data_IF_968664030092
#
_entry.id   IF_968664030092
#
_cell.length_a   1.000
_cell.length_b   1.000
_cell.length_c   1.000
_cell.angle_alpha   90.00
_cell.angle_beta   90.00
_cell.angle_gamma   90.00
#
_symmetry.space_group_name_H-M   'P 1'
#
loop_
_entity.id
_entity.type
_entity.pdbx_description
1 polymer ?
#
# COMPACT_ATOMS: atom_id res chain seq x y z
N UNK A 1 -9.00 -40.63 -4.18
CA UNK A 1 -9.11 -39.74 -3.18
C UNK A 1 -8.23 -38.58 -4.32
N UNK A 2 -7.31 -38.67 -4.70
CA UNK A 2 -7.12 -37.39 -6.03
C UNK A 2 -7.67 -37.12 -6.61
N UNK A 3 -8.18 -37.83 -7.47
CA UNK A 3 -9.15 -38.05 -8.77
C UNK A 3 -10.45 -36.63 -8.10
N UNK A 4 -10.83 -36.57 -7.43
CA UNK A 4 -11.92 -35.93 -6.46
C UNK A 4 -11.59 -35.03 -6.67
N UNK A 5 -10.28 -34.39 -5.87
CA UNK A 5 -9.92 -33.15 -5.58
C UNK A 5 -9.43 -32.37 -7.29
N UNK A 6 -9.26 -32.86 -7.87
CA UNK A 6 -8.95 -32.67 -9.27
C UNK A 6 -10.25 -32.05 -10.31
N UNK A 7 -11.43 -32.89 -10.37
CA UNK A 7 -12.49 -33.01 -10.58
C UNK A 7 -13.40 -31.63 -10.19
N UNK A 8 -12.95 -31.32 -8.39
CA UNK A 8 -13.81 -30.05 -7.61
C UNK A 8 -13.39 -29.19 -8.10
N UNK A 9 -11.52 -28.70 -7.98
CA UNK A 9 -10.75 -27.76 -8.68
C UNK A 9 -11.17 -27.50 -10.04
N UNK A 10 -11.27 -28.24 -11.03
CA UNK A 10 -11.63 -28.35 -12.44
C UNK A 10 -12.96 -27.38 -12.52
N UNK A 11 -13.97 -28.30 -11.95
CA UNK A 11 -15.46 -27.45 -11.47
C UNK A 11 -15.15 -25.84 -11.05
N UNK A 12 -14.67 -25.63 -9.88
CA UNK A 12 -14.50 -24.24 -9.49
C UNK A 12 -13.90 -23.00 -10.45
N UNK A 13 -12.89 -23.83 -11.24
CA UNK A 13 -12.36 -23.15 -12.30
C UNK A 13 -13.27 -22.73 -13.10
N UNK A 14 -14.13 -23.81 -13.39
CA UNK A 14 -15.08 -23.33 -14.72
C UNK A 14 -15.99 -22.54 -14.17
N UNK A 15 -16.58 -22.67 -13.26
CA UNK A 15 -17.63 -21.85 -12.24
C UNK A 15 -16.75 -20.63 -12.55
N UNK A 16 -15.92 -20.16 -11.64
CA UNK A 16 -14.73 -18.71 -11.62
C UNK A 16 -14.89 -18.45 -13.00
N UNK A 17 -14.96 -19.14 -14.06
CA UNK A 17 -14.39 -18.32 -15.63
C UNK A 17 -15.79 -18.25 -16.27
N UNK A 18 -16.80 -18.75 -16.11
CA UNK A 18 -18.24 -18.46 -16.36
C UNK A 18 -18.38 -17.34 -15.43
N UNK A 19 -18.42 -17.28 -14.03
CA UNK A 19 -19.19 -15.60 -13.56
C UNK A 19 -17.92 -14.66 -14.25
N UNK A 20 -17.04 -14.98 -14.26
CA UNK A 20 -16.00 -13.87 -14.98
C UNK A 20 -16.50 -13.17 -16.35
N UNK A 21 -16.99 -14.32 -17.45
CA UNK A 21 -17.52 -13.85 -18.34
C UNK A 21 -19.05 -13.67 -18.44
N UNK A 22 -19.49 -13.20 -17.56
CA UNK A 22 -21.07 -12.73 -17.47
C UNK A 22 -21.09 -11.60 -17.17
N UNK A 23 -20.03 -11.08 -16.98
CA UNK A 23 -20.15 -9.53 -16.43
C UNK A 23 -20.29 -8.49 -17.72
N UNK A 24 -21.54 -8.47 -17.81
CA UNK A 24 -21.59 -7.33 -18.80
C UNK A 24 -20.97 -6.00 -18.52
N UNK A 25 -20.32 -5.16 -19.41
CA UNK A 25 -19.45 -3.97 -19.15
C UNK A 25 -20.47 -3.08 -19.20
N UNK A 26 -20.59 -2.72 -17.72
CA UNK A 26 -21.56 -1.56 -17.26
C UNK A 26 -21.03 -0.14 -17.15
N UNK A 27 -21.19 0.84 -17.98
CA UNK A 27 -20.37 2.20 -17.51
C UNK A 27 -20.29 2.68 -16.79
N UNK A 28 -21.84 2.52 -15.64
CA UNK A 28 -21.87 2.65 -13.88
C UNK A 28 -20.91 2.05 -12.90
N UNK A 29 -20.43 0.38 -13.27
CA UNK A 29 -19.27 0.10 -13.00
C UNK A 29 -17.90 0.15 -13.03
N UNK A 30 -17.51 0.70 -14.30
CA UNK A 30 -16.30 1.18 -14.73
C UNK A 30 -16.10 2.47 -14.08
N UNK A 31 -17.07 3.73 -13.59
CA UNK A 31 -17.12 4.77 -12.91
C UNK A 31 -16.61 4.52 -11.73
N UNK A 32 -17.68 3.53 -11.08
CA UNK A 32 -17.08 2.91 -9.37
C UNK A 32 -15.63 2.77 -9.32
N UNK A 33 -15.12 1.50 -10.28
CA UNK A 33 -13.67 1.36 -10.24
C UNK A 33 -13.08 2.68 -10.35
N UNK A 34 -12.81 2.94 -10.77
CA UNK A 34 -12.07 4.34 -11.38
C UNK A 34 -12.20 5.00 -9.31
N UNK A 35 -13.38 5.39 -9.27
CA UNK A 35 -13.10 6.18 -7.93
C UNK A 35 -13.06 5.56 -6.85
N UNK A 36 -12.49 3.87 -6.51
CA UNK A 36 -12.48 3.46 -5.63
C UNK A 36 -10.57 3.01 -5.79
N UNK A 37 -10.34 3.14 -7.22
CA UNK A 37 -9.22 3.13 -7.36
C UNK A 37 -8.37 4.55 -7.30
N UNK A 38 -9.19 5.72 -7.24
CA UNK A 38 -8.31 7.20 -6.61
C UNK A 38 -8.36 7.31 -5.30
N UNK A 39 -9.14 6.38 -5.00
CA UNK A 39 -9.25 6.31 -3.14
C UNK A 39 -8.46 5.71 -2.60
N UNK A 40 -8.03 4.76 -3.05
CA UNK A 40 -6.83 3.80 -2.99
C UNK A 40 -5.56 4.78 -3.22
N UNK A 41 -5.53 4.95 -4.39
CA UNK A 41 -4.27 5.90 -4.81
C UNK A 41 -3.82 6.79 -3.93
N UNK A 42 -4.91 7.72 -3.65
CA UNK A 42 -5.03 8.69 -2.30
C UNK A 42 -4.75 8.17 -0.81
N UNK A 43 -5.22 7.19 -0.80
CA UNK A 43 -5.01 6.58 0.49
C UNK A 43 -3.92 5.80 0.38
N UNK A 44 -3.07 5.66 -0.76
CA UNK A 44 -1.37 5.29 -0.69
C UNK A 44 -0.80 6.72 -0.12
N UNK A 45 -0.91 7.87 -0.77
CA UNK A 45 -0.06 8.74 -0.22
C UNK A 45 -0.16 9.45 1.21
N UNK A 46 -1.08 9.79 1.48
CA UNK A 46 -1.85 10.17 2.48
C UNK A 46 -1.34 9.74 4.07
N UNK A 47 -0.72 10.26 4.89
CA UNK A 47 -0.74 9.69 6.49
C UNK A 47 -1.74 9.34 6.99
N UNK A 48 -1.86 8.16 8.28
CA UNK A 48 -3.04 8.02 8.29
C UNK A 48 -4.02 7.08 7.61
N UNK A 49 -4.29 6.79 6.40
CA UNK A 49 -4.88 5.96 5.28
C UNK A 49 -4.01 5.21 4.62
N UNK A 50 -4.28 3.93 5.05
CA UNK A 50 -3.81 2.87 4.49
C UNK A 50 -4.71 2.41 2.67
N UNK A 51 -3.52 2.40 2.01
CA UNK A 51 -4.30 2.05 0.15
C UNK A 51 -5.01 0.81 0.23
N UNK A 52 -3.71 -0.39 1.04
CA UNK A 52 -4.04 -1.68 1.59
C UNK A 52 -5.42 -2.34 2.32
N UNK A 53 -5.47 -1.83 3.12
CA UNK A 53 -6.96 -1.65 3.84
C UNK A 53 -8.41 -1.23 3.09
N UNK A 54 -7.69 -0.19 2.24
CA UNK A 54 -9.12 0.67 0.87
C UNK A 54 -9.14 -0.64 -0.05
N UNK A 55 -8.12 -1.50 -0.43
CA UNK A 55 -8.09 -2.63 -1.40
C UNK A 55 -8.79 -3.72 -1.01
N UNK A 56 -8.63 -4.04 0.71
CA UNK A 56 -9.19 -5.28 1.07
C UNK A 56 -10.80 -4.77 1.03
N UNK A 57 -11.11 -3.70 1.98
CA UNK A 57 -12.87 -3.10 1.59
C UNK A 57 -13.53 -3.16 0.09
N UNK A 58 -12.74 -2.74 -0.47
CA UNK A 58 -12.83 -3.04 -2.42
C UNK A 58 -13.22 -4.37 -2.97
N UNK A 59 -12.49 -5.46 -1.78
CA UNK A 59 -12.84 -6.32 -2.40
C UNK A 59 -11.45 -6.89 -3.42
N UNK A 60 -10.81 -5.88 -3.79
CA UNK A 60 -9.91 -6.28 -4.91
C UNK A 60 -8.44 -6.60 -4.75
N UNK A 61 -8.31 -6.99 -2.73
CA UNK A 61 -6.87 -6.93 -2.32
C UNK A 61 -6.53 -8.63 -3.05
N UNK A 62 -7.45 -9.61 -2.99
CA UNK A 62 -7.16 -11.02 -3.62
C UNK A 62 -6.75 -11.03 -4.77
N UNK A 63 -8.01 -10.41 -6.17
CA UNK A 63 -7.21 -10.57 -7.23
C UNK A 63 -6.24 -9.94 -6.95
N UNK A 64 -5.90 -8.78 -6.84
CA UNK A 64 -4.28 -8.41 -7.00
C UNK A 64 -3.03 -9.54 -6.36
N UNK A 65 -3.55 -9.86 -5.23
CA UNK A 65 -2.51 -11.10 -4.29
C UNK A 65 -2.21 -12.53 -5.59
N UNK A 66 -2.95 -12.89 -6.16
CA UNK A 66 -2.80 -13.59 -6.99
C UNK A 66 -2.58 -13.49 -8.48
N UNK A 67 -2.91 -11.57 -9.09
CA UNK A 67 -1.90 -11.76 -10.18
C UNK A 67 -0.57 -11.49 -9.70
N UNK A 68 0.09 -10.83 -8.65
CA UNK A 68 1.24 -10.86 -8.70
C UNK A 68 1.88 -12.22 -8.01
N UNK A 69 0.84 -13.15 -7.45
CA UNK A 69 1.79 -14.49 -6.98
C UNK A 69 1.91 -15.11 -8.60
N UNK A 70 0.66 -15.80 -9.72
CA UNK A 70 0.83 -15.91 -10.97
C UNK A 70 0.67 -14.94 -12.48
N UNK A 71 1.55 -13.84 -12.44
CA UNK A 71 1.43 -13.00 -13.30
C UNK A 71 0.95 -13.13 -14.47
N UNK A 72 1.82 -14.03 -15.18
CA UNK A 72 1.56 -14.86 -16.19
C UNK A 72 -0.14 -15.88 -16.69
N UNK A 73 -0.26 -16.05 -15.92
CA UNK A 73 -1.73 -17.34 -15.63
C UNK A 73 -2.76 -16.51 -15.38
N UNK A 74 -2.60 -15.62 -14.50
CA UNK A 74 -3.42 -14.93 -13.68
C UNK A 74 -3.83 -13.62 -14.59
N UNK A 75 -2.94 -12.88 -15.76
CA UNK A 75 -2.98 -11.80 -15.80
C UNK A 75 -4.49 -11.60 -16.83
N UNK A 76 -4.69 -12.51 -17.69
CA UNK A 76 -5.39 -12.85 -18.82
C UNK A 76 -7.53 -12.41 -17.69
N UNK A 77 -7.60 -13.29 -16.41
CA UNK A 77 -8.44 -13.32 -15.55
C UNK A 77 -8.73 -12.36 -14.96
N UNK A 78 -7.58 -11.81 -14.60
CA UNK A 78 -7.87 -10.50 -13.37
C UNK A 78 -7.85 -9.22 -13.89
N UNK A 79 -6.75 -9.16 -14.97
CA UNK A 79 -6.12 -7.41 -15.67
C UNK A 79 -7.70 -6.97 -16.27
N UNK A 80 -8.62 -7.18 -16.81
CA UNK A 80 -9.45 -6.70 -17.13
C UNK A 80 -10.58 -5.64 -16.34
N UNK A 81 -10.72 -6.67 -14.94
CA UNK A 81 -11.17 -6.54 -13.82
C UNK A 81 -10.51 -5.51 -12.92
N UNK A 82 -9.23 -5.50 -12.87
CA UNK A 82 -8.11 -4.54 -12.56
C UNK A 82 -7.71 -3.33 -12.82
N UNK A 83 -7.96 -3.23 -14.36
CA UNK A 83 -7.56 -1.99 -15.17
C UNK A 83 -8.28 -0.97 -14.76
N UNK A 84 -9.27 -0.55 -14.74
CA UNK A 84 -9.93 0.76 -14.19
C UNK A 84 -9.40 1.13 -12.49
N UNK A 85 -9.81 -0.15 -11.87
CA UNK A 85 -9.21 0.28 -10.54
C UNK A 85 -7.65 0.90 -10.61
N UNK A 86 -6.49 0.27 -11.44
CA UNK A 86 -5.31 0.81 -11.81
C UNK A 86 -5.31 2.37 -12.23
N UNK A 87 -5.79 2.43 -13.04
CA UNK A 87 -5.82 3.54 -13.90
C UNK A 87 -6.37 4.93 -12.82
N UNK A 88 -7.29 4.73 -12.03
CA UNK A 88 -7.62 5.62 -10.99
C UNK A 88 -7.01 5.48 -9.76
N UNK A 89 -5.87 4.22 -9.34
CA UNK A 89 -5.46 4.57 -8.58
C UNK A 89 -4.06 5.51 -9.30
N UNK A 90 -3.55 4.98 -9.99
CA UNK A 90 -2.85 6.07 -10.65
C UNK A 90 -2.73 7.69 -10.69
N UNK A 91 -4.75 7.85 -11.15
CA UNK A 91 -4.65 9.41 -11.28
C UNK A 91 -4.90 9.71 -10.35
N UNK A 92 -5.21 9.10 -9.10
CA UNK A 92 -5.95 9.58 -7.50
C UNK A 92 -3.90 9.95 -7.01
N UNK A 93 -3.46 8.61 -7.17
CA UNK A 93 -1.94 8.71 -6.08
C UNK A 93 -1.19 10.01 -7.05
N UNK A 94 -1.15 10.39 -8.28
CA UNK A 94 -0.20 11.33 -8.62
C UNK A 94 -1.24 12.89 -8.25
N UNK A 95 -2.36 12.71 -8.97
CA UNK A 95 -3.34 13.66 -8.48
C UNK A 95 -2.87 14.36 -6.53
N UNK A 96 -3.16 13.67 -5.90
CA UNK A 96 -2.78 13.91 -4.86
C UNK A 96 -1.57 14.04 -4.43
N UNK A 97 -0.41 13.38 -4.99
CA UNK A 97 1.06 13.67 -5.06
C UNK A 97 1.32 15.20 -5.44
N UNK A 98 0.84 15.43 -6.09
CA UNK A 98 0.93 17.08 -7.29
C UNK A 98 0.25 17.83 -6.19
N UNK A 99 -0.86 17.51 -5.69
CA UNK A 99 -1.36 18.61 -4.33
C UNK A 99 -0.66 18.54 -2.92
N UNK A 100 -0.18 17.68 -2.50
CA UNK A 100 0.54 17.81 -1.67
C UNK A 100 1.66 18.31 -1.96
N UNK A 101 2.94 17.93 -2.80
CA UNK A 101 3.71 18.41 -3.26
C UNK A 101 3.80 20.21 -3.27
N UNK A 102 2.62 20.48 -3.79
CA UNK A 102 2.27 21.89 -3.65
C UNK A 102 2.14 23.24 -2.46
N UNK A 103 0.98 21.69 -1.78
CA UNK A 103 0.96 22.45 -0.25
C UNK A 103 1.85 22.39 0.91
N UNK A 104 3.06 21.58 0.31
CA UNK A 104 4.25 21.18 1.44
C UNK A 104 5.34 22.31 1.22
N UNK A 105 5.19 22.47 0.16
CA UNK A 105 5.88 23.44 -0.63
C UNK A 105 5.82 24.83 -0.16
N UNK A 106 4.33 25.37 -0.43
CA UNK A 106 3.71 26.89 0.00
C UNK A 106 3.19 26.93 1.15
N UNK A 107 3.21 26.36 2.01
CA UNK A 107 2.24 25.97 3.76
C UNK A 107 2.72 24.79 4.50
N UNK A 108 4.54 24.35 4.69
CA UNK A 108 5.08 23.82 5.10
C UNK A 108 4.20 23.32 6.63
N UNK A 109 4.54 24.59 7.65
CA UNK A 109 4.13 24.25 8.74
C UNK A 109 2.31 24.19 8.61
N UNK A 110 1.03 25.17 8.12
CA UNK A 110 -0.11 24.10 7.74
C UNK A 110 -0.43 22.51 7.56
N UNK A 111 0.53 21.93 6.56
CA UNK A 111 0.67 21.17 6.08
C UNK A 111 1.19 19.67 7.55
N UNK A 112 2.18 20.39 8.41
CA UNK A 112 2.97 19.11 9.34
C UNK A 112 1.55 19.63 10.44
N UNK A 113 0.62 20.08 10.38
CA UNK A 113 -0.52 20.24 11.59
C UNK A 113 -1.68 19.29 11.07
N UNK A 114 -2.01 19.35 9.33
CA UNK A 114 -2.63 18.81 8.71
C UNK A 114 -2.51 16.99 9.10
N UNK A 115 -1.15 16.77 8.84
CA UNK A 115 -0.44 15.78 9.12
C UNK A 115 -0.89 14.87 10.55
N UNK A 116 -0.25 15.63 11.43
CA UNK A 116 -0.52 15.36 12.83
C UNK A 116 -2.23 14.93 12.65
N UNK A 117 -3.00 15.55 12.38
CA UNK A 117 -4.64 15.83 12.75
C UNK A 117 -5.12 14.29 11.98
N UNK A 118 -4.57 14.14 10.95
CA UNK A 118 -4.98 12.51 10.36
C UNK A 118 -4.13 11.53 11.03
N UNK A 119 -2.72 11.70 11.40
CA UNK A 119 -2.10 10.48 12.51
C UNK A 119 -3.34 10.23 13.58
N UNK A 120 -2.73 11.41 14.41
CA UNK A 120 -4.40 11.41 15.63
C UNK A 120 -5.42 10.56 15.47
N UNK A 121 -6.57 11.09 14.30
CA UNK A 121 -7.87 10.86 14.05
C UNK A 121 -7.44 9.64 14.10
N UNK A 122 -6.94 8.79 13.47
CA UNK A 122 -6.74 7.01 13.25
C UNK A 122 -6.25 6.45 14.56
N UNK A 123 -5.49 6.93 15.59
CA UNK A 123 -5.50 6.31 16.90
C UNK A 123 -6.46 5.99 17.66
N UNK A 124 -7.58 6.30 17.95
CA UNK A 124 -9.09 5.71 17.94
C UNK A 124 -9.35 4.19 17.64
N UNK A 125 -9.45 4.56 16.28
CA UNK A 125 -9.34 3.39 15.01
C UNK A 125 -8.60 1.92 15.34
N UNK A 126 -6.89 2.53 15.61
CA UNK A 126 -6.28 1.54 15.49
C UNK A 126 -6.38 1.01 17.05
N UNK A 127 -6.28 1.67 18.32
CA UNK A 127 -6.55 1.35 19.38
C UNK A 127 -7.50 0.48 19.39
N UNK A 128 -8.92 0.43 18.89
CA UNK A 128 -9.72 -0.49 19.03
C UNK A 128 -9.61 -1.79 18.58
N UNK A 129 -8.92 -1.99 16.94
CA UNK A 129 -8.23 -2.87 16.16
C UNK A 129 -7.30 -3.85 17.10
N UNK A 130 -5.91 -2.63 17.41
CA UNK A 130 -5.17 -3.56 18.88
C UNK A 130 -5.86 -4.51 19.48
N UNK A 131 -7.38 -3.92 20.14
CA UNK A 131 -8.00 -4.87 21.36
C UNK A 131 -8.93 -5.71 21.23
N UNK A 132 -9.34 -6.18 19.70
CA UNK A 132 -9.93 -7.12 19.09
C UNK A 132 -9.78 -8.60 19.98
N UNK A 133 -8.62 -8.73 20.10
CA UNK A 133 -8.53 -10.42 20.48
C UNK A 133 -8.18 -10.45 22.26
N UNK A 134 -8.61 -9.32 22.66
CA UNK A 134 -8.50 -8.59 24.41
C UNK A 134 -7.13 -8.20 24.28
N UNK A 135 -6.54 -7.61 25.57
CA UNK A 135 -5.48 -7.13 25.81
C UNK A 135 -4.81 -7.84 27.52
N UNK A 136 -3.95 -8.08 27.00
CA UNK A 136 -2.81 -8.50 27.89
C UNK A 136 -2.11 -7.51 28.53
N UNK A 137 -1.35 -7.76 29.75
CA UNK A 137 -0.35 -7.23 30.42
C UNK A 137 0.68 -7.14 29.18
N UNK A 138 1.15 -8.16 28.06
CA UNK A 138 2.23 -8.25 27.90
C UNK A 138 1.64 -7.25 26.59
N UNK A 139 0.69 -7.18 25.99
CA UNK A 139 0.18 -6.15 25.05
C UNK A 139 0.67 -4.42 25.32
N UNK A 140 0.29 -4.06 26.59
CA UNK A 140 0.94 -2.38 26.90
C UNK A 140 2.69 -2.62 27.17
N UNK A 141 3.09 -3.84 27.94
CA UNK A 141 4.45 -3.28 27.84
C UNK A 141 5.29 -3.72 26.43
N UNK A 142 4.71 -4.68 25.32
CA UNK A 142 5.04 -4.27 23.63
C UNK A 142 4.57 -2.79 23.10
N UNK A 143 3.66 -2.23 23.86
CA UNK A 143 3.33 -1.16 23.55
C UNK A 143 4.39 0.10 23.55
N UNK A 144 4.92 0.00 25.41
CA UNK A 144 5.57 0.93 25.77
C UNK A 144 7.21 0.21 25.51
N UNK A 145 7.82 -1.13 25.32
CA UNK A 145 9.08 -0.85 24.78
C UNK A 145 8.71 -0.34 23.02
N UNK A 146 8.11 -1.05 22.59
CA UNK A 146 8.05 -0.75 20.70
C UNK A 146 7.88 1.11 20.62
N UNK A 147 7.54 2.11 21.92
CA UNK A 147 7.56 3.32 21.60
C UNK A 147 8.74 3.63 22.38
N UNK A 148 9.18 3.26 23.27
CA UNK A 148 10.38 3.50 23.96
C UNK A 148 11.68 3.47 22.76
N UNK A 149 11.14 2.45 22.33
CA UNK A 149 12.53 2.06 20.76
C UNK A 149 12.36 3.09 19.66
N UNK A 150 11.32 3.25 19.41
CA UNK A 150 10.85 4.24 18.72
C UNK A 150 11.87 5.72 18.77
N UNK A 151 11.19 6.32 20.04
CA UNK A 151 11.59 7.67 20.65
C UNK A 151 13.20 7.54 20.82
N UNK A 152 13.71 6.53 21.38
CA UNK A 152 15.05 6.27 21.34
C UNK A 152 15.81 6.53 20.24
N UNK A 153 15.31 5.77 18.96
CA UNK A 153 16.00 5.78 17.98
C UNK A 153 15.90 6.80 16.84
N UNK A 154 14.56 7.87 17.80
CA UNK A 154 14.21 9.09 16.76
C UNK A 154 15.30 10.03 17.63
N UNK A 155 15.18 10.05 18.90
CA UNK A 155 16.70 10.84 19.64
C UNK A 155 18.58 10.68 19.14
N UNK A 156 18.48 9.65 18.59
CA UNK A 156 19.42 9.26 18.33
C UNK A 156 19.97 9.70 17.10
N UNK A 157 18.94 9.30 16.10
CA UNK A 157 19.16 9.97 14.83
C UNK A 157 19.12 11.44 14.91
N UNK A 158 18.45 12.27 15.48
CA UNK A 158 18.94 13.76 16.06
C UNK A 158 19.77 14.29 16.59
N UNK A 159 20.80 13.48 17.51
CA UNK A 159 21.74 13.68 18.31
C UNK A 159 23.04 13.35 17.17
N UNK A 160 22.90 12.27 16.46
CA UNK A 160 24.06 12.13 15.58
C UNK A 160 24.16 13.33 14.52
N UNK A 161 23.11 13.93 14.21
CA UNK A 161 22.56 14.75 12.79
C UNK A 161 22.27 14.04 11.67
N UNK A 162 21.82 12.85 11.83
CA UNK A 162 21.75 11.61 10.87
C UNK A 162 20.36 12.23 9.55
N UNK A 163 21.30 13.34 8.99
CA UNK A 163 20.36 13.81 7.48
C UNK A 163 20.40 12.78 6.67
N UNK A 164 19.13 12.38 6.56
CA UNK A 164 19.05 11.27 4.94
C UNK A 164 19.20 12.12 3.49
N UNK A 165 20.27 12.20 3.19
CA UNK A 165 20.52 12.73 1.67
C UNK A 165 19.78 11.98 0.99
N UNK A 166 18.17 12.34 0.05
CA UNK A 166 18.01 11.41 -0.84
C UNK A 166 18.65 11.68 -2.05
N UNK A 167 18.84 10.22 -2.71
CA UNK A 167 19.69 9.48 -3.62
C UNK A 167 19.17 8.64 -4.33
N UNK A 168 19.58 8.11 -5.24
CA UNK A 168 18.91 6.98 -5.90
C UNK A 168 18.41 5.36 -5.23
N UNK A 169 19.89 5.31 -4.13
CA UNK A 169 19.24 4.22 -3.12
C UNK A 169 18.09 4.17 -2.02
N UNK A 170 18.05 5.54 -1.79
CA UNK A 170 16.98 5.93 -1.03
C UNK A 170 15.48 6.01 -1.64
N UNK A 171 15.80 6.33 -2.79
CA UNK A 171 14.23 6.54 -3.58
C UNK A 171 13.97 4.62 -4.30
N UNK A 172 15.00 3.70 -4.04
CA UNK A 172 14.82 1.98 -4.23
C UNK A 172 14.33 1.83 -3.10
N UNK A 173 14.78 2.20 -1.83
CA UNK A 173 13.69 1.85 -0.95
C UNK A 173 12.38 2.51 -0.20
N UNK A 174 12.37 3.41 -1.23
CA UNK A 174 10.85 4.16 -1.12
C UNK A 174 9.74 3.29 -1.73
N UNK A 175 10.75 3.09 -2.67
CA UNK A 175 9.78 2.19 -3.78
C UNK A 175 9.39 0.61 -3.15
N UNK A 176 10.61 0.07 -2.35
CA UNK A 176 9.88 -0.98 -1.74
C UNK A 176 9.28 -0.85 -0.28
N UNK A 177 9.22 0.08 0.36
CA UNK A 177 8.25 0.54 1.37
C UNK A 177 6.35 0.45 0.73
N UNK A 178 6.78 1.38 -0.78
CA UNK A 178 5.43 1.43 -0.98
C UNK A 178 4.92 0.18 -1.82
N UNK A 179 5.77 -0.36 -1.86
CA UNK A 179 4.92 -1.46 -2.54
C UNK A 179 4.65 -2.66 -1.29
N UNK A 180 5.21 -2.50 -0.05
CA UNK A 180 4.58 -3.57 1.21
C UNK A 180 3.95 -2.40 1.57
N UNK A 181 3.45 -1.64 1.79
CA UNK A 181 2.16 -1.14 2.02
C UNK A 181 1.11 -1.64 1.08
N UNK A 182 1.20 -1.75 -0.06
CA UNK A 182 0.00 -2.99 -0.71
C UNK A 182 0.11 -4.26 -0.35
N UNK A 183 0.99 -4.73 -0.19
CA UNK A 183 0.86 -6.21 0.78
C UNK A 183 0.39 -6.61 2.23
N UNK A 184 0.65 -5.63 3.09
CA UNK A 184 0.61 -4.97 4.24
C UNK A 184 -0.78 -4.37 4.77
N UNK A 185 -1.82 -5.19 4.78
CA UNK A 185 -2.97 -4.03 4.66
C UNK A 185 -2.37 -3.57 6.37
N UNK A 186 -2.65 -1.99 6.37
CA UNK A 186 -2.59 -1.52 7.56
C UNK A 186 -0.96 -1.16 7.78
N UNK A 187 0.07 -0.85 6.89
CA UNK A 187 1.54 -0.43 6.95
C UNK A 187 1.21 0.64 6.01
N UNK A 188 1.34 1.66 6.39
CA UNK A 188 1.31 2.80 5.70
C UNK A 188 3.07 3.11 5.19
N UNK A 189 3.36 3.38 4.04
CA UNK A 189 4.86 3.53 4.07
C UNK A 189 5.12 5.29 3.97
N UNK A 190 4.29 6.11 4.22
CA UNK A 190 4.19 7.75 4.83
C UNK A 190 4.19 7.33 6.04
N UNK A 191 4.18 6.92 7.06
CA UNK A 191 4.50 6.59 8.40
C UNK A 191 6.03 6.30 8.46
N UNK A 192 6.30 5.59 7.83
CA UNK A 192 7.66 5.07 7.53
C UNK A 192 8.89 5.69 6.90
N UNK A 193 8.37 6.47 6.29
CA UNK A 193 9.33 7.32 5.40
C UNK A 193 9.31 8.98 5.86
N UNK A 194 8.29 9.32 7.15
CA UNK A 194 8.94 10.68 7.70
C UNK A 194 9.51 10.80 8.33
N UNK A 195 10.14 10.12 9.18
CA UNK A 195 10.70 9.99 10.26
C UNK A 195 12.20 10.21 9.64
N UNK A 196 12.11 9.23 8.51
CA UNK A 196 13.42 9.41 7.70
C UNK A 196 14.09 10.88 6.93
N UNK A 197 12.40 11.26 6.96
CA UNK A 197 12.90 13.10 5.97
C UNK A 197 12.63 12.63 4.08
N UNK A 198 12.41 10.93 4.27
CA UNK A 198 12.26 10.80 2.75
C UNK A 198 10.70 11.26 2.03
N UNK A 199 9.83 11.05 2.89
CA UNK A 199 8.68 11.28 2.68
C UNK A 199 8.33 12.76 1.73
N UNK A 200 8.68 13.58 1.90
CA UNK A 200 8.52 14.97 1.10
C UNK A 200 9.20 15.10 -0.09
N UNK A 201 10.48 14.71 0.00
CA UNK A 201 11.33 14.32 -1.77
C UNK A 201 10.62 13.35 -2.92
N UNK A 202 10.18 11.88 -1.73
CA UNK A 202 9.46 11.49 -2.96
C UNK A 202 8.27 11.97 -3.15
N UNK A 203 7.51 12.81 -2.44
CA UNK A 203 5.91 13.08 -2.87
C UNK A 203 6.46 13.86 -3.46
N UNK A 204 6.76 15.29 -3.68
CA UNK A 204 7.66 16.10 -4.42
C UNK A 204 8.03 15.26 -5.62
N UNK A 205 8.84 14.72 -5.82
CA UNK A 205 9.64 13.93 -7.24
C UNK A 205 8.10 13.31 -7.92
N UNK A 206 7.30 12.61 -7.07
CA UNK A 206 6.24 11.92 -7.97
C UNK A 206 5.06 13.41 -8.59
N UNK A 207 4.72 14.01 -7.62
CA UNK A 207 4.13 15.03 -8.16
C UNK A 207 4.43 16.37 -9.24
N UNK A 208 5.85 16.00 -9.43
CA UNK A 208 6.38 16.61 -10.04
C UNK A 208 6.81 15.70 -11.44
N UNK A 209 6.68 14.67 -11.60
CA UNK A 209 7.09 13.81 -12.76
C UNK A 209 8.48 13.53 -12.69
N UNK A 210 9.27 13.50 -11.44
CA UNK A 210 10.84 13.55 -11.73
C UNK A 210 10.84 12.29 -11.87
N UNK A 211 11.77 12.02 -13.22
CA UNK A 211 13.05 10.90 -13.26
C UNK A 211 13.54 10.30 -12.54
N UNK A 212 13.67 11.10 -11.88
CA UNK A 212 15.26 11.13 -10.66
C UNK A 212 14.57 10.33 -9.72
N UNK A 213 13.39 10.42 -9.38
CA UNK A 213 12.76 9.65 -7.87
C UNK A 213 11.73 8.50 -8.68
N UNK A 214 11.19 8.50 -10.09
CA UNK A 214 10.23 7.54 -10.30
C UNK A 214 10.62 6.22 -10.75
N UNK A 215 12.18 6.41 -11.54
CA UNK A 215 12.80 5.38 -11.52
C UNK A 215 13.58 4.58 -10.44
N UNK A 216 13.99 5.20 -9.72
CA UNK A 216 14.59 4.03 -8.90
C UNK A 216 13.42 3.90 -7.96
N UNK A 217 12.69 4.98 -7.65
CA UNK A 217 11.17 4.14 -6.67
C UNK A 217 10.50 3.08 -7.79
N UNK A 218 10.30 2.93 -8.96
CA UNK A 218 9.69 1.71 -9.51
C UNK A 218 10.73 0.86 -9.50
N UNK A 219 12.08 0.77 -9.69
CA UNK A 219 12.62 -0.23 -9.64
C UNK A 219 12.62 -0.98 -8.29
N UNK A 220 12.41 0.21 -7.45
CA UNK A 220 12.34 -0.77 -5.84
C UNK A 220 11.09 -1.34 -5.48
N UNK A 221 10.23 -0.92 -6.24
CA UNK A 221 8.79 -1.68 -5.99
C UNK A 221 8.92 -2.71 -7.13
N UNK A 222 9.06 -2.91 -7.96
CA UNK A 222 9.50 -4.23 -8.89
C UNK A 222 10.13 -5.28 -8.07
N UNK A 223 11.29 -5.08 -7.22
CA UNK A 223 12.30 -5.79 -6.84
C UNK A 223 11.15 -6.53 -5.56
N UNK A 224 10.40 -5.66 -4.65
CA UNK A 224 9.86 -5.82 -3.54
C UNK A 224 8.43 -6.72 -4.13
N UNK A 225 7.66 -6.68 -5.27
CA UNK A 225 6.82 -7.68 -5.87
C UNK A 225 7.35 -9.13 -6.31
N UNK A 226 8.26 -8.97 -6.92
CA UNK A 226 9.33 -10.32 -7.16
C UNK A 226 9.78 -11.05 -5.81
N UNK A 227 10.26 -9.98 -4.99
CA UNK A 227 10.74 -10.79 -3.88
C UNK A 227 9.19 -11.77 -2.98
N UNK A 228 8.41 -10.35 -2.61
CA UNK A 228 7.11 -10.64 -2.29
C UNK A 228 6.57 -11.77 -2.89
N UNK A 229 5.99 -11.78 -4.20
CA UNK A 229 5.49 -13.21 -4.57
C UNK A 229 6.17 -14.23 -4.31
N UNK A 230 7.10 -14.61 -4.34
CA UNK A 230 7.59 -16.00 -3.95
C UNK A 230 7.30 -16.12 -2.24
N UNK A 231 7.20 -14.97 -1.84
CA UNK A 231 6.71 -15.60 -0.04
C UNK A 231 5.34 -15.82 -0.13
N UNK A 232 4.28 -15.29 -0.71
CA UNK A 232 2.88 -14.96 -0.79
C UNK A 232 2.61 -16.61 -1.61
N UNK A 233 3.44 -16.81 -2.48
CA UNK A 233 3.61 -18.59 -3.22
C UNK A 233 3.39 -19.40 -2.06
N UNK A 234 4.16 -19.49 -0.99
CA UNK A 234 4.57 -20.22 -0.12
C UNK A 234 3.86 -19.93 1.06
N UNK A 235 3.10 -18.60 1.23
CA UNK A 235 2.26 -18.51 2.17
C UNK A 235 0.48 -19.87 1.88
N UNK A 236 0.53 -19.16 0.53
CA UNK A 236 -1.08 -19.86 -0.17
C UNK A 236 -0.82 -21.44 -0.30
N UNK A 237 0.27 -22.08 -0.77
CA UNK A 237 0.59 -23.38 -0.41
C UNK A 237 0.54 -24.18 0.95
N UNK A 238 1.01 -23.45 1.29
CA UNK A 238 0.60 -23.81 3.72
C UNK A 238 -0.23 -24.06 3.63
N UNK A 239 -1.14 -23.21 3.56
CA UNK A 239 -2.53 -22.96 3.96
C UNK A 239 -3.57 -22.98 3.27
#
# INVERSE_FOLDING_TARGET
>A
MEENKDIVKSQENQTEESIVKKEKFSVGRMIIQLIQGALIGVGGILPGVSGGVLCVMFGIYKPIMELIANPFKRLKTHAPKLFFYIIGCAAGFLGIARLLAFVLEKYPAPSVCLFIGLIAGMLPSLWKEAGKNGRKATSYVSLVVAAAFIFGLLIVLRLISFQVTPNFGWFIFCGVFLALSVFVPGLSFSTMLMPLGLYTPLVEGVGNLSFEVLIPAGIGGLLAIILLSKAIIRFFEKY
#
